data_IF_746031673341
#
_entry.id   IF_746031673341
#
_cell.length_a   1.000
_cell.length_b   1.000
_cell.length_c   1.000
_cell.angle_alpha   90.00
_cell.angle_beta   90.00
_cell.angle_gamma   90.00
#
_symmetry.space_group_name_H-M   'P 1'
#
loop_
_entity.id
_entity.type
_entity.pdbx_description
1 polymer ?
#
# COMPACT_ATOMS: atom_id res chain seq x y z
N UNK A 1 36.16 -48.86 -26.33
CA UNK A 1 36.61 -50.23 -26.23
C UNK A 1 37.34 -50.83 -25.35
N UNK A 2 37.86 -50.71 -23.69
CA UNK A 2 38.70 -51.21 -23.15
C UNK A 2 39.80 -49.97 -22.93
N UNK A 3 40.28 -49.47 -21.85
CA UNK A 3 40.19 -50.52 -20.92
C UNK A 3 40.21 -49.38 -19.59
N UNK A 4 40.26 -50.09 -18.28
CA UNK A 4 40.12 -49.75 -16.72
C UNK A 4 41.98 -50.07 -16.17
N UNK A 5 42.28 -49.39 -15.83
CA UNK A 5 43.59 -49.24 -15.10
C UNK A 5 43.85 -49.05 -13.54
N UNK A 6 43.50 -49.43 -12.51
CA UNK A 6 44.05 -49.46 -10.91
C UNK A 6 45.14 -49.91 -10.99
N UNK A 7 45.80 -49.37 -10.00
CA UNK A 7 46.49 -49.19 -8.61
C UNK A 7 47.36 -48.33 -7.57
N UNK A 8 47.11 -48.48 -6.26
CA UNK A 8 47.37 -47.79 -5.61
C UNK A 8 49.20 -47.57 -4.59
N UNK A 9 49.53 -46.97 -4.30
CA UNK A 9 50.83 -47.20 -2.98
C UNK A 9 50.84 -46.27 -2.04
N UNK A 10 50.80 -46.93 -0.76
CA UNK A 10 51.25 -46.19 0.23
C UNK A 10 52.98 -45.73 0.69
N UNK A 11 52.86 -45.64 2.11
CA UNK A 11 54.51 -45.01 2.76
C UNK A 11 54.58 -44.05 2.87
N UNK A 12 55.74 -43.08 3.65
CA UNK A 12 55.08 -43.29 5.06
C UNK A 12 55.71 -41.98 6.00
N UNK A 13 54.74 -42.06 6.98
CA UNK A 13 55.51 -40.79 8.19
C UNK A 13 56.69 -40.12 8.03
N UNK A 14 56.87 -39.23 8.54
CA UNK A 14 58.06 -38.21 9.66
C UNK A 14 56.83 -37.41 10.48
N UNK A 15 57.18 -37.43 11.66
CA UNK A 15 56.89 -36.35 12.31
C UNK A 15 58.09 -35.69 13.41
N UNK A 16 57.73 -34.23 13.86
CA UNK A 16 58.73 -34.28 14.68
C UNK A 16 58.34 -32.78 15.66
N UNK A 17 58.12 -32.91 16.90
CA UNK A 17 57.96 -31.96 17.37
C UNK A 17 58.65 -30.98 18.71
N UNK A 18 58.35 -29.61 18.93
CA UNK A 18 58.90 -29.46 20.41
C UNK A 18 58.14 -27.86 20.38
N UNK A 19 56.92 -27.66 21.14
CA UNK A 19 58.06 -27.10 22.73
C UNK A 19 58.68 -25.96 23.11
N UNK A 20 58.93 -25.17 23.81
CA UNK A 20 57.90 -24.73 25.04
C UNK A 20 58.12 -23.44 25.42
N UNK A 21 57.89 -23.12 26.96
CA UNK A 21 57.79 -22.09 27.44
C UNK A 21 56.53 -21.10 27.53
N UNK A 22 55.46 -20.01 28.20
CA UNK A 22 55.57 -20.87 29.67
C UNK A 22 56.52 -19.65 30.50
N UNK A 23 55.75 -18.62 31.13
CA UNK A 23 56.02 -17.70 32.21
C UNK A 23 54.90 -16.83 32.70
N UNK A 24 54.80 -17.00 34.25
CA UNK A 24 53.72 -16.61 35.07
C UNK A 24 53.66 -16.14 36.49
N UNK A 25 53.59 -15.19 36.98
CA UNK A 25 53.02 -14.27 38.06
C UNK A 25 52.39 -13.63 38.52
N UNK A 26 51.99 -13.09 39.33
CA UNK A 26 51.21 -13.27 40.54
C UNK A 26 51.15 -12.16 41.01
N UNK A 27 50.16 -11.65 42.32
CA UNK A 27 50.07 -10.99 43.44
C UNK A 27 47.82 -10.37 42.92
N UNK A 28 47.18 -10.69 43.60
CA UNK A 28 47.37 -10.75 45.24
C UNK A 28 46.43 -9.33 45.24
N UNK A 29 45.14 -8.82 46.08
CA UNK A 29 44.49 -9.33 47.27
C UNK A 29 43.37 -8.73 47.77
N UNK A 30 42.10 -8.74 47.94
CA UNK A 30 41.80 -8.10 48.92
C UNK A 30 39.50 -8.68 49.29
N UNK A 31 39.56 -8.85 50.21
CA UNK A 31 38.10 -9.30 50.74
C UNK A 31 36.93 -7.99 50.89
N UNK A 32 36.23 -8.16 50.84
CA UNK A 32 35.47 -7.74 51.90
C UNK A 32 33.89 -8.35 51.69
N UNK A 33 33.42 -8.89 52.81
CA UNK A 33 31.98 -9.77 52.90
C UNK A 33 31.26 -8.87 54.22
N UNK A 34 29.71 -8.88 53.43
CA UNK A 34 28.75 -8.15 54.05
C UNK A 34 27.47 -8.58 53.49
N UNK A 35 27.23 -9.00 54.39
CA UNK A 35 25.24 -9.67 53.87
C UNK A 35 24.21 -8.93 54.68
N UNK A 36 22.96 -9.30 54.26
CA UNK A 36 22.07 -8.92 54.66
C UNK A 36 20.76 -9.08 54.38
N UNK A 37 19.46 -9.69 54.56
CA UNK A 37 18.56 -10.16 54.04
C UNK A 37 17.43 -9.38 53.38
N UNK A 38 16.45 -9.77 52.43
CA UNK A 38 14.97 -10.01 52.74
C UNK A 38 14.58 -10.75 51.53
N UNK A 39 13.50 -11.79 51.33
CA UNK A 39 12.46 -12.07 51.05
C UNK A 39 10.99 -10.96 50.95
N UNK A 40 10.58 -11.22 50.09
CA UNK A 40 9.15 -11.43 50.17
C UNK A 40 8.68 -12.25 48.70
N UNK A 41 7.66 -13.48 48.34
CA UNK A 41 7.07 -13.40 47.14
C UNK A 41 5.56 -13.22 47.37
N UNK A 42 4.72 -13.27 46.38
CA UNK A 42 4.69 -12.26 44.91
C UNK A 42 3.56 -11.84 45.03
N UNK A 43 3.16 -11.39 43.73
CA UNK A 43 1.92 -11.11 43.37
C UNK A 43 1.49 -11.96 41.61
N UNK A 44 0.00 -12.05 41.66
CA UNK A 44 -0.05 -12.98 40.96
C UNK A 44 0.22 -12.46 39.15
N UNK A 45 -0.36 -13.60 37.88
CA UNK A 45 0.05 -12.87 36.70
C UNK A 45 -0.84 -11.91 35.83
N UNK A 46 -0.38 -11.00 35.46
CA UNK A 46 -1.11 -9.99 34.46
C UNK A 46 -1.16 -10.90 32.69
N UNK A 47 -2.29 -10.30 32.20
CA UNK A 47 -1.85 -11.38 30.57
C UNK A 47 -0.69 -10.94 29.75
N UNK A 48 -0.11 -11.40 29.44
CA UNK A 48 1.25 -11.77 28.24
C UNK A 48 0.39 -10.41 26.52
N UNK A 49 0.73 -9.77 26.55
CA UNK A 49 0.66 -9.04 25.83
C UNK A 49 1.88 -9.20 24.61
N UNK A 50 2.73 -9.37 23.76
CA UNK A 50 3.25 -9.56 22.51
C UNK A 50 4.20 -8.75 22.19
N UNK A 51 4.99 -8.58 22.48
CA UNK A 51 6.60 -7.87 22.00
C UNK A 51 6.24 -7.06 20.84
N UNK A 52 6.31 -5.44 20.18
CA UNK A 52 6.40 -5.33 19.39
C UNK A 52 7.71 -5.55 18.79
N UNK A 53 7.53 -5.56 17.17
CA UNK A 53 9.31 -5.32 16.30
C UNK A 53 9.77 -3.97 16.42
N UNK A 54 11.27 -4.12 17.11
CA UNK A 54 11.71 -2.85 16.59
C UNK A 54 11.20 -1.94 15.41
N UNK A 55 10.75 -1.31 15.29
CA UNK A 55 11.27 0.50 14.36
C UNK A 55 12.57 0.97 14.82
N UNK A 56 13.18 1.42 13.11
CA UNK A 56 14.37 1.96 13.29
C UNK A 56 14.26 3.27 13.89
N UNK A 57 15.08 3.99 14.87
CA UNK A 57 14.97 5.13 15.48
C UNK A 57 14.87 6.34 14.52
N UNK A 58 13.50 7.02 14.71
CA UNK A 58 13.51 8.58 14.38
C UNK A 58 13.97 9.52 15.38
N UNK A 59 15.07 10.21 15.02
CA UNK A 59 15.67 11.76 15.10
C UNK A 59 14.51 12.68 15.97
N UNK A 60 14.30 12.89 16.37
CA UNK A 60 13.82 13.88 17.02
C UNK A 60 14.54 15.82 17.45
N UNK A 61 13.73 16.62 16.58
CA UNK A 61 13.72 18.10 17.26
C UNK A 61 12.66 19.00 17.37
N UNK A 62 12.68 19.69 18.18
CA UNK A 62 11.09 20.42 19.34
C UNK A 62 10.97 21.47 17.97
N UNK A 63 9.65 21.70 18.09
CA UNK A 63 9.16 22.74 17.90
C UNK A 63 8.42 23.30 18.96
N UNK A 64 8.04 24.84 19.50
CA UNK A 64 7.20 25.49 20.52
C UNK A 64 6.07 25.77 20.00
N UNK A 65 5.34 26.25 20.82
CA UNK A 65 3.65 26.80 20.61
C UNK A 65 3.89 27.55 20.82
N UNK A 66 2.47 28.59 19.86
CA UNK A 66 1.93 29.98 20.33
C UNK A 66 0.49 29.58 20.17
N UNK A 67 -0.03 30.18 21.10
CA UNK A 67 -1.47 30.22 21.47
C UNK A 67 -1.98 31.28 21.05
N UNK A 68 -3.20 31.06 20.29
CA UNK A 68 -4.01 32.31 20.41
C UNK A 68 -5.68 31.80 20.39
N UNK A 69 -6.20 31.69 21.38
CA UNK A 69 -8.08 31.72 21.64
C UNK A 69 -8.86 33.07 20.83
N UNK A 70 -9.74 33.07 20.16
CA UNK A 70 -11.19 33.75 20.58
C UNK A 70 -12.62 33.09 19.59
N UNK A 71 -13.40 32.60 20.85
CA UNK A 71 -14.40 32.38 19.79
C UNK A 71 -15.14 34.30 20.29
N UNK A 72 -16.57 34.65 19.54
CA UNK A 72 -17.59 34.28 19.95
C UNK A 72 -18.74 33.88 18.99
N UNK A 73 -19.76 32.77 19.68
CA UNK A 73 -21.22 32.66 19.25
C UNK A 73 -22.20 33.18 19.23
N UNK A 74 -23.17 33.13 18.15
CA UNK A 74 -24.40 33.95 18.62
C UNK A 74 -25.76 33.61 18.06
N UNK A 75 -26.69 32.54 18.61
CA UNK A 75 -28.05 32.58 18.82
C UNK A 75 -28.74 31.77 17.59
N UNK A 76 -29.62 31.03 17.30
CA UNK A 76 -30.70 30.10 16.55
C UNK A 76 -32.01 31.41 16.47
N UNK A 77 -32.65 30.85 15.88
CA UNK A 77 -34.38 30.66 15.54
C UNK A 77 -34.93 30.34 14.28
N UNK A 78 -36.34 29.89 14.26
CA UNK A 78 -37.05 28.94 13.74
C UNK A 78 -38.42 29.04 14.15
N UNK A 79 -39.53 29.03 13.23
CA UNK A 79 -39.86 28.75 12.10
C UNK A 79 -40.69 29.78 11.11
N UNK A 80 -42.18 29.87 11.06
CA UNK A 80 -43.15 28.70 10.49
C UNK A 80 -43.63 28.56 9.40
N UNK A 81 -44.33 27.65 8.61
CA UNK A 81 -44.73 27.65 7.54
C UNK A 81 -46.50 27.63 7.70
N UNK A 82 -47.54 27.43 7.01
CA UNK A 82 -48.44 26.31 6.56
C UNK A 82 -48.94 25.40 5.84
N UNK A 83 -49.32 24.32 5.83
CA UNK A 83 -50.53 23.41 5.73
C UNK A 83 -51.44 24.15 4.43
N UNK A 84 -51.70 22.93 4.10
CA UNK A 84 -53.06 22.13 4.03
C UNK A 84 -53.31 21.06 2.57
N UNK A 85 -54.06 19.98 2.98
CA UNK A 85 -54.88 19.31 1.56
C UNK A 85 -54.19 18.06 1.22
N UNK A 86 -55.03 17.31 1.05
CA UNK A 86 -54.82 15.67 1.03
C UNK A 86 -55.98 14.95 0.10
N UNK A 87 -55.78 13.52 -0.45
CA UNK A 87 -56.39 12.91 -1.02
C UNK A 87 -57.07 13.10 -2.44
N UNK A 88 -57.36 11.77 -2.87
CA UNK A 88 -58.18 10.32 -2.72
C UNK A 88 -57.20 9.02 -3.20
N UNK A 89 -57.12 7.98 -2.79
CA UNK A 89 -56.60 6.74 -3.69
C UNK A 89 -57.28 5.97 -4.69
N UNK A 90 -56.45 5.29 -5.64
CA UNK A 90 -57.22 4.44 -6.46
C UNK A 90 -56.44 3.08 -6.61
N UNK A 91 -56.86 1.98 -5.92
CA UNK A 91 -57.20 0.83 -6.36
C UNK A 91 -55.81 0.35 -6.42
N UNK A 92 -55.63 -0.79 -5.87
CA UNK A 92 -54.74 -2.54 -5.85
C UNK A 92 -54.82 -3.35 -7.42
N UNK A 93 -53.78 -3.01 -8.08
CA UNK A 93 -53.84 -4.05 -9.34
C UNK A 93 -52.39 -4.88 -8.91
N UNK A 94 -52.41 -6.01 -9.40
CA UNK A 94 -51.29 -6.95 -8.62
C UNK A 94 -50.79 -7.49 -10.18
N UNK A 95 -49.69 -7.63 -10.53
CA UNK A 95 -49.15 -8.31 -12.20
C UNK A 95 -48.62 -9.33 -11.56
N UNK A 96 -48.54 -10.62 -12.38
CA UNK A 96 -47.78 -11.66 -11.63
C UNK A 96 -46.40 -11.44 -11.14
N UNK A 97 -45.93 -12.73 -10.41
CA UNK A 97 -44.89 -13.22 -9.68
C UNK A 97 -43.58 -13.61 -11.06
N UNK A 98 -43.06 -13.33 -11.76
CA UNK A 98 -42.30 -13.62 -12.76
C UNK A 98 -40.96 -13.52 -12.14
N UNK A 99 -40.45 -15.00 -11.34
CA UNK A 99 -38.90 -14.80 -11.20
C UNK A 99 -38.39 -15.42 -12.18
N UNK A 100 -37.80 -14.46 -12.66
CA UNK A 100 -36.54 -14.19 -13.84
C UNK A 100 -35.23 -13.90 -13.02
N UNK A 101 -34.41 -15.17 -12.73
CA UNK A 101 -33.19 -15.50 -12.38
C UNK A 101 -32.22 -14.64 -11.82
N UNK A 102 -31.37 -15.32 -10.85
CA UNK A 102 -29.94 -13.82 -10.53
C UNK A 102 -28.90 -13.39 -11.28
N UNK A 103 -29.26 -14.34 -12.51
CA UNK A 103 -27.47 -14.23 -13.38
C UNK A 103 -26.93 -13.57 -13.87
N UNK A 104 -27.46 -12.09 -14.70
CA UNK A 104 -27.30 -10.87 -14.42
C UNK A 104 -26.08 -10.87 -13.71
N UNK A 105 -26.35 -10.03 -12.52
CA UNK A 105 -25.57 -9.97 -11.10
C UNK A 105 -24.64 -11.14 -11.04
N UNK A 106 -24.63 -12.46 -11.31
CA UNK A 106 -23.43 -13.14 -10.93
C UNK A 106 -22.07 -13.00 -12.36
N UNK A 107 -22.50 -13.08 -12.83
CA UNK A 107 -22.04 -12.84 -14.52
C UNK A 107 -21.07 -11.42 -13.87
N UNK A 108 -21.70 -10.15 -14.01
CA UNK A 108 -20.98 -9.02 -13.52
C UNK A 108 -19.35 -8.69 -12.11
N UNK A 109 -19.91 -10.03 -11.07
CA UNK A 109 -19.49 -9.98 -10.04
C UNK A 109 -18.28 -11.17 -10.12
N UNK A 110 -18.58 -11.81 -11.14
CA UNK A 110 -17.13 -13.16 -11.83
C UNK A 110 -16.52 -11.97 -12.90
N UNK A 111 -16.94 -11.43 -13.54
CA UNK A 111 -15.94 -10.44 -14.88
C UNK A 111 -15.04 -9.82 -13.95
N UNK A 112 -16.13 -8.42 -12.73
CA UNK A 112 -15.04 -7.78 -11.65
C UNK A 112 -13.78 -9.01 -10.93
N UNK A 113 -14.38 -9.56 -10.52
CA UNK A 113 -13.63 -10.60 -9.89
C UNK A 113 -12.50 -11.33 -10.53
N UNK A 114 -12.40 -11.39 -11.78
CA UNK A 114 -11.28 -11.29 -12.74
C UNK A 114 -10.45 -10.43 -13.04
N UNK A 115 -10.92 -9.39 -13.16
CA UNK A 115 -10.42 -8.07 -13.32
C UNK A 115 -9.55 -7.61 -11.76
N UNK A 116 -10.52 -7.92 -11.17
CA UNK A 116 -9.61 -7.18 -9.98
C UNK A 116 -9.60 -8.79 -8.50
N UNK A 117 -8.00 -9.35 -8.84
CA UNK A 117 -7.90 -10.80 -8.20
C UNK A 117 -8.40 -10.76 -6.89
N UNK A 118 -8.49 -9.51 -5.85
CA UNK A 118 -8.30 -9.63 -4.66
C UNK A 118 -9.71 -10.11 -3.99
N UNK A 119 -10.85 -9.39 -5.00
CA UNK A 119 -12.21 -9.67 -4.77
C UNK A 119 -12.86 -10.72 -4.70
N UNK A 120 -12.01 -11.61 -5.24
CA UNK A 120 -12.04 -13.38 -5.61
C UNK A 120 -10.94 -13.71 -4.66
N UNK A 121 -10.63 -13.49 -3.76
CA UNK A 121 -9.53 -14.12 -2.73
C UNK A 121 -10.50 -13.94 -1.83
N UNK A 122 -11.02 -15.03 -0.86
CA UNK A 122 -11.86 -15.71 0.37
C UNK A 122 -10.76 -15.27 1.57
N UNK A 123 -9.76 -14.96 1.45
CA UNK A 123 -8.90 -14.49 2.57
C UNK A 123 -8.78 -13.31 2.95
N UNK A 124 -9.33 -12.58 1.73
CA UNK A 124 -9.11 -11.02 1.72
C UNK A 124 -11.31 -10.05 2.46
N UNK A 125 -11.71 -11.40 1.80
CA UNK A 125 -12.98 -10.66 1.18
C UNK A 125 -13.57 -10.19 2.95
N UNK A 126 -12.97 -10.26 4.19
CA UNK A 126 -13.65 -9.49 5.51
C UNK A 126 -12.76 -8.57 5.38
N UNK A 127 -11.31 -8.26 4.98
CA UNK A 127 -10.75 -7.08 5.22
C UNK A 127 -10.47 -5.86 4.63
N UNK A 128 -11.16 -6.42 3.02
CA UNK A 128 -11.92 -4.79 2.24
C UNK A 128 -12.94 -4.69 2.16
N UNK A 129 -13.12 -3.12 1.90
CA UNK A 129 -15.02 -2.69 2.08
C UNK A 129 -15.26 -3.24 1.02
N UNK A 130 -16.57 -3.29 0.94
CA UNK A 130 -17.37 -3.80 0.05
C UNK A 130 -17.59 -3.34 -1.56
N UNK A 131 -16.85 -3.43 -2.69
CA UNK A 131 -17.12 -2.86 -3.66
C UNK A 131 -18.63 -2.43 -4.12
N UNK A 132 -18.92 -1.41 -4.59
CA UNK A 132 -20.79 -1.31 -4.74
C UNK A 132 -20.74 -0.34 -6.21
N UNK A 133 -19.45 0.34 -7.04
CA UNK A 133 -19.46 0.74 -8.07
C UNK A 133 -17.62 1.14 -8.65
N UNK A 134 -17.80 1.60 -9.61
CA UNK A 134 -16.45 1.47 -10.51
C UNK A 134 -15.25 3.40 -10.30
N UNK A 135 -14.33 3.46 -10.68
CA UNK A 135 -14.09 5.04 -10.76
C UNK A 135 -14.57 5.80 -11.84
N UNK A 136 -14.49 4.84 -12.88
CA UNK A 136 -15.75 5.39 -14.04
C UNK A 136 -17.05 5.99 -13.63
N UNK A 137 -17.74 4.77 -13.20
CA UNK A 137 -18.68 4.75 -12.69
C UNK A 137 -19.61 6.21 -11.70
N UNK A 138 -18.25 6.07 -11.34
CA UNK A 138 -18.49 7.15 -9.67
C UNK A 138 -18.29 8.31 -10.22
N UNK A 139 -17.42 8.54 -10.97
CA UNK A 139 -16.78 10.17 -11.46
C UNK A 139 -16.94 10.43 -13.04
N UNK A 140 -18.39 9.86 -13.61
CA UNK A 140 -17.93 9.72 -14.80
C UNK A 140 -18.34 11.27 -16.01
N UNK A 141 -18.00 12.01 -15.45
CA UNK A 141 -17.65 13.44 -16.18
C UNK A 141 -16.31 14.41 -15.74
N UNK A 142 -15.38 14.56 -16.87
CA UNK A 142 -14.56 15.53 -16.36
C UNK A 142 -15.08 16.88 -15.91
N UNK A 143 -14.29 17.39 -15.79
CA UNK A 143 -14.89 18.89 -15.76
C UNK A 143 -14.94 19.87 -16.91
N UNK A 144 -15.56 21.10 -16.90
CA UNK A 144 -16.55 21.48 -18.42
C UNK A 144 -14.94 22.29 -19.42
N UNK A 145 -14.91 21.28 -20.45
CA UNK A 145 -14.10 21.65 -21.70
C UNK A 145 -12.62 20.87 -21.77
N UNK A 146 -12.75 19.53 -20.51
CA UNK A 146 -11.99 18.33 -20.79
C UNK A 146 -12.45 17.51 -21.26
N UNK A 147 -11.97 16.88 -21.82
CA UNK A 147 -12.49 15.43 -22.49
C UNK A 147 -11.42 14.44 -22.26
N UNK A 148 -12.04 12.91 -21.52
CA UNK A 148 -10.71 11.73 -21.44
C UNK A 148 -9.41 11.20 -22.77
N UNK A 149 -8.65 11.34 -21.85
CA UNK A 149 -7.88 10.77 -22.89
C UNK A 149 -8.49 8.54 -23.17
N UNK A 150 -7.98 8.53 -24.46
CA UNK A 150 -8.21 7.21 -24.91
C UNK A 150 -7.18 6.61 -24.50
N UNK A 151 -7.09 5.20 -24.03
CA UNK A 151 -6.41 4.57 -23.40
C UNK A 151 -6.71 2.92 -24.14
N UNK A 152 -5.56 2.47 -24.32
CA UNK A 152 -5.26 1.19 -25.05
C UNK A 152 -5.87 0.10 -23.58
N UNK A 153 -6.99 -1.10 -24.91
CA UNK A 153 -7.14 -1.92 -24.13
C UNK A 153 -6.09 -3.09 -22.76
N UNK A 154 -6.50 -3.28 -21.82
CA UNK A 154 -5.84 -3.72 -20.68
C UNK A 154 -4.60 -3.17 -20.45
N UNK A 155 -4.52 -1.92 -20.84
CA UNK A 155 -3.07 -1.08 -20.46
C UNK A 155 -3.40 -0.60 -18.59
N UNK A 156 -2.84 -0.16 -17.97
CA UNK A 156 -2.90 -0.49 -16.67
C UNK A 156 -3.64 0.76 -16.30
N UNK A 157 -3.68 1.67 -17.07
CA UNK A 157 -4.39 3.15 -17.23
C UNK A 157 -5.98 2.52 -17.58
N UNK A 158 -6.30 1.96 -17.97
CA UNK A 158 -7.59 1.60 -18.35
C UNK A 158 -8.00 0.78 -17.37
N UNK A 159 -7.27 -0.12 -16.65
CA UNK A 159 -7.86 -0.76 -15.46
C UNK A 159 -7.59 0.02 -14.42
N UNK A 160 -6.79 1.04 -14.04
CA UNK A 160 -6.91 1.71 -13.35
C UNK A 160 -8.65 2.65 -13.18
N UNK A 161 -8.38 3.34 -14.58
CA UNK A 161 -10.16 4.23 -14.82
C UNK A 161 -11.06 2.81 -14.14
N UNK A 162 -11.23 2.06 -14.07
CA UNK A 162 -12.30 0.81 -13.30
C UNK A 162 -12.27 0.70 -12.30
N UNK A 163 -11.44 0.77 -11.37
CA UNK A 163 -10.99 0.27 -10.08
C UNK A 163 -12.36 0.60 -9.16
N UNK A 164 -12.46 -0.77 -8.55
CA UNK A 164 -13.67 -0.57 -7.59
C UNK A 164 -13.85 0.24 -6.18
N UNK A 165 -14.31 0.55 -6.01
CA UNK A 165 -14.79 1.36 -5.10
C UNK A 165 -15.76 1.28 -3.87
N UNK A 166 -15.68 1.45 -2.39
CA UNK A 166 -16.48 1.36 -1.79
C UNK A 166 -17.68 2.18 -1.54
N UNK A 167 -18.77 2.31 -0.66
CA UNK A 167 -19.54 2.90 -0.77
C UNK A 167 -19.52 4.70 -0.20
N UNK A 168 -20.24 5.60 -0.71
CA UNK A 168 -19.96 7.03 -0.78
C UNK A 168 -20.94 7.07 0.84
N UNK A 169 -19.45 7.57 1.49
CA UNK A 169 -19.55 7.92 3.13
C UNK A 169 -18.54 7.03 3.43
N UNK A 170 -18.15 6.15 3.09
CA UNK A 170 -16.85 5.30 3.58
C UNK A 170 -15.45 5.55 4.17
N UNK A 171 -15.45 6.09 5.38
CA UNK A 171 -14.26 6.88 5.72
C UNK A 171 -12.94 6.14 5.15
N UNK A 172 -11.42 6.76 5.49
CA UNK A 172 -10.32 6.46 5.59
C UNK A 172 -9.90 5.65 7.08
N UNK A 173 -9.84 4.63 7.09
CA UNK A 173 -8.91 4.10 8.50
C UNK A 173 -7.58 3.53 8.40
N UNK A 174 -6.97 3.69 8.96
CA UNK A 174 -5.70 3.21 8.88
C UNK A 174 -5.78 1.70 9.38
N UNK A 175 -4.89 0.79 9.54
CA UNK A 175 -4.50 -1.05 9.34
C UNK A 175 -5.22 -1.51 10.59
N UNK A 176 -5.17 -0.15 11.78
CA UNK A 176 -5.76 -0.70 12.85
C UNK A 176 -6.90 -0.34 13.00
N UNK A 177 -7.99 -0.13 12.08
CA UNK A 177 -8.91 0.47 12.26
C UNK A 177 -9.72 1.53 12.44
N UNK A 178 -8.23 2.54 13.17
CA UNK A 178 -8.81 3.98 13.45
C UNK A 178 -9.36 4.92 12.31
N UNK A 179 -10.03 5.65 12.68
CA UNK A 179 -10.15 6.71 11.18
C UNK A 179 -8.91 7.71 11.11
N UNK A 180 -9.01 7.86 10.12
CA UNK A 180 -8.42 8.98 9.68
C UNK A 180 -8.46 10.05 9.16
N UNK A 181 -9.40 10.05 7.98
CA UNK A 181 -10.59 10.86 7.24
C UNK A 181 -11.88 10.65 7.39
N UNK A 182 -12.80 11.24 8.46
CA UNK A 182 -14.15 11.13 8.33
C UNK A 182 -14.55 10.76 6.72
N UNK A 183 -15.95 10.66 6.59
CA UNK A 183 -16.64 10.71 5.67
C UNK A 183 -16.93 11.63 4.67
N UNK A 184 -17.25 12.95 5.39
CA UNK A 184 -17.22 14.14 4.74
C UNK A 184 -16.24 15.16 4.96
N UNK A 185 -14.72 14.46 5.12
CA UNK A 185 -14.13 15.01 4.35
C UNK A 185 -13.61 15.70 3.39
N UNK A 186 -13.02 17.36 3.46
CA UNK A 186 -13.04 17.96 2.21
C UNK A 186 -11.98 17.53 0.97
N UNK A 187 -11.51 16.35 1.55
CA UNK A 187 -10.41 16.46 0.59
C UNK A 187 -10.13 14.88 0.31
N UNK A 188 -11.25 13.97 0.64
CA UNK A 188 -11.76 12.63 0.04
C UNK A 188 -12.68 12.45 -0.36
N UNK A 189 -13.10 11.92 -2.07
CA UNK A 189 -13.93 11.93 -2.41
C UNK A 189 -14.05 10.42 -2.72
N UNK A 190 -12.95 9.41 -2.51
CA UNK A 190 -14.06 8.01 -2.61
C UNK A 190 -12.64 6.91 -1.65
N UNK A 191 -13.32 5.90 -1.50
CA UNK A 191 -12.24 4.49 -0.69
C UNK A 191 -12.26 3.59 -1.79
N UNK A 192 -11.08 3.25 -2.40
CA UNK A 192 -10.58 2.53 -2.93
C UNK A 192 -11.36 0.42 -2.54
N UNK A 193 -12.06 -0.02 -2.91
CA UNK A 193 -12.29 -1.50 -2.21
C UNK A 193 -11.30 -2.53 -2.57
N UNK A 194 -10.17 -1.72 -1.41
CA UNK A 194 -9.13 -3.25 -1.37
C UNK A 194 -8.54 -3.42 0.45
N UNK A 195 -8.24 -4.35 0.21
CA UNK A 195 -7.28 -4.22 1.44
C UNK A 195 -6.05 -3.47 2.13
N UNK A 196 -6.39 -3.09 3.47
CA UNK A 196 -5.13 -2.47 3.76
C UNK A 196 -4.13 -3.58 4.17
N UNK A 197 -4.30 -4.57 4.71
CA UNK A 197 -3.33 -5.84 5.14
C UNK A 197 -3.61 -5.17 6.97
N UNK A 198 -3.21 -6.36 7.50
CA UNK A 198 -3.02 -6.47 8.80
C UNK A 198 -1.94 -5.95 9.73
N UNK A 199 -1.04 -5.05 9.43
CA UNK A 199 0.34 -4.02 9.77
C UNK A 199 0.10 -3.15 8.93
N UNK A 200 1.32 -2.00 9.32
CA UNK A 200 1.56 -0.76 9.44
C UNK A 200 2.60 -0.77 7.68
N UNK A 201 2.42 -1.34 6.86
CA UNK A 201 3.04 -1.76 5.67
C UNK A 201 2.54 -1.46 4.35
N UNK A 202 1.40 -1.40 4.15
CA UNK A 202 0.94 -0.68 2.82
C UNK A 202 0.82 0.56 2.86
N UNK A 203 1.84 1.44 3.24
CA UNK A 203 1.64 2.73 2.68
C UNK A 203 1.83 3.32 1.11
N UNK A 204 2.36 4.54 1.46
CA UNK A 204 2.34 5.52 0.04
C UNK A 204 2.73 4.97 -1.13
N UNK A 205 4.29 4.37 -0.89
CA UNK A 205 4.72 3.70 -2.31
C UNK A 205 4.21 2.60 -2.38
N UNK A 206 3.43 1.43 -1.52
CA UNK A 206 3.19 0.20 -1.63
C UNK A 206 1.78 0.14 -2.20
N UNK A 207 0.62 1.08 -1.96
CA UNK A 207 -0.67 1.22 -2.89
C UNK A 207 -0.33 1.36 -4.35
N UNK A 208 1.07 2.00 -4.55
CA UNK A 208 1.18 2.32 -6.22
C UNK A 208 1.89 0.78 -6.74
N UNK A 209 2.84 0.14 -5.84
CA UNK A 209 3.45 -1.29 -6.48
C UNK A 209 2.07 -2.24 -6.17
N UNK A 210 1.40 -2.35 -5.33
CA UNK A 210 0.28 -3.37 -4.85
C UNK A 210 -0.93 -3.08 -6.31
N UNK A 211 -1.39 -1.80 -6.09
CA UNK A 211 -1.87 -1.36 -7.65
C UNK A 211 -1.17 -1.98 -9.52
N UNK A 212 -0.39 -2.24 -9.15
CA UNK A 212 0.67 -2.23 -10.54
C UNK A 212 0.71 -3.78 -10.33
N UNK A 213 1.08 -4.59 -9.60
CA UNK A 213 1.24 -5.95 -9.31
C UNK A 213 -0.16 -6.51 -9.63
N UNK A 214 -1.35 -6.24 -9.11
CA UNK A 214 -2.66 -6.86 -9.08
C UNK A 214 -3.14 -6.53 -10.68
N UNK A 215 -2.75 -5.85 -11.38
CA UNK A 215 -2.98 -5.25 -12.81
C UNK A 215 -2.34 -6.29 -13.94
N UNK A 216 -1.19 -6.69 -13.23
CA UNK A 216 0.21 -7.49 -13.76
C UNK A 216 -0.38 -8.99 -13.75
N UNK A 217 -1.13 -9.38 -12.30
CA UNK A 217 -1.49 -10.58 -12.09
C UNK A 217 -2.28 -10.69 -12.51
N UNK A 218 -3.69 -10.06 -13.03
CA UNK A 218 -5.37 -10.08 -13.53
C UNK A 218 -4.94 -10.37 -15.13
N UNK A 219 -3.74 -9.76 -15.85
CA UNK A 219 -3.69 -10.32 -17.16
C UNK A 219 -2.49 -11.72 -17.30
N UNK A 220 -2.52 -12.42 -16.30
CA UNK A 220 -1.78 -13.66 -16.22
C UNK A 220 -0.45 -13.36 -15.94
N UNK A 221 -0.05 -12.75 -16.02
CA UNK A 221 1.77 -12.34 -15.29
C UNK A 221 1.85 -13.05 -13.93
N UNK A 222 3.24 -14.03 -14.12
CA UNK A 222 3.44 -14.14 -12.82
C UNK A 222 5.14 -14.38 -13.02
N UNK A 223 5.33 -13.69 -13.43
CA UNK A 223 7.52 -13.00 -13.42
C UNK A 223 7.25 -11.79 -12.74
N UNK A 224 7.10 -11.80 -11.57
CA UNK A 224 6.94 -10.24 -10.65
C UNK A 224 8.01 -10.69 -10.00
N UNK A 225 8.87 -8.76 -10.01
CA UNK A 225 9.61 -8.96 -9.33
C UNK A 225 9.37 -7.06 -8.97
N UNK A 226 9.61 -6.40 -7.86
CA UNK A 226 10.27 -5.68 -7.11
C UNK A 226 11.33 -4.78 -6.27
N UNK A 227 11.52 -3.88 -6.30
CA UNK A 227 13.21 -3.39 -5.73
C UNK A 227 12.72 -2.95 -3.89
N UNK A 228 13.44 -3.27 -3.35
CA UNK A 228 14.15 -2.94 -1.65
C UNK A 228 14.38 -1.99 -1.99
N UNK A 229 14.71 -1.41 -0.82
CA UNK A 229 15.37 0.22 -0.95
C UNK A 229 16.94 0.43 -1.01
N UNK A 230 17.35 -0.76 -1.20
CA UNK A 230 19.01 -0.82 -1.43
C UNK A 230 19.18 -1.26 -3.10
N UNK A 231 18.14 -1.27 -3.89
CA UNK A 231 17.93 -1.64 -4.81
C UNK A 231 18.30 -3.38 -5.38
N UNK A 232 17.36 -4.19 -4.32
CA UNK A 232 17.73 -5.53 -4.55
C UNK A 232 16.48 -6.69 -4.85
N UNK A 233 16.63 -6.94 -5.88
CA UNK A 233 15.06 -7.27 -6.18
C UNK A 233 14.65 -8.25 -5.52
N UNK A 234 13.44 -8.40 -5.30
CA UNK A 234 12.33 -9.14 -4.58
C UNK A 234 10.97 -9.83 -5.55
N UNK A 235 11.68 -10.95 -6.59
CA UNK A 235 11.31 -11.86 -7.27
C UNK A 235 10.29 -12.79 -6.43
N UNK A 236 9.07 -12.93 -6.96
CA UNK A 236 7.64 -13.74 -6.48
C UNK A 236 8.02 -14.92 -6.56
N UNK A 237 9.25 -15.69 -7.54
CA UNK A 237 9.76 -16.80 -7.51
C UNK A 237 10.20 -17.72 -6.76
N UNK A 238 11.10 -16.31 -6.22
CA UNK A 238 11.88 -17.19 -4.54
C UNK A 238 10.85 -16.81 -3.68
N UNK A 239 9.61 -16.20 -3.13
CA UNK A 239 9.07 -16.46 -2.27
C UNK A 239 8.16 -17.65 -2.27
N UNK A 240 7.67 -18.03 -3.80
CA UNK A 240 6.93 -19.28 -3.94
C UNK A 240 8.03 -20.40 -3.42
N UNK A 241 9.05 -20.62 -3.46
CA UNK A 241 10.12 -21.73 -3.47
C UNK A 241 10.22 -21.60 -1.92
N UNK A 242 9.67 -20.55 -1.12
CA UNK A 242 9.55 -20.53 0.59
C UNK A 242 11.14 -20.15 0.95
N UNK A 243 11.59 -19.14 0.29
CA UNK A 243 12.32 -18.46 0.76
C UNK A 243 12.10 -17.02 0.82
N UNK A 244 12.84 -16.14 2.11
CA UNK A 244 12.37 -14.69 2.30
C UNK A 244 13.48 -14.37 2.74
N UNK A 245 13.34 -12.63 2.24
CA UNK A 245 14.53 -11.41 2.34
C UNK A 245 15.02 -11.61 3.92
N UNK A 246 15.97 -11.34 4.24
CA UNK A 246 16.38 -11.53 5.76
C UNK A 246 17.41 -10.69 5.71
N UNK A 247 18.00 -9.46 6.44
CA UNK A 247 18.59 -8.79 6.93
C UNK A 247 19.67 -9.36 7.89
N UNK A 248 20.91 -8.98 6.99
CA UNK A 248 22.40 -9.64 7.60
C UNK A 248 22.97 -8.35 7.90
N UNK A 249 23.47 -7.99 8.87
CA UNK A 249 24.08 -6.17 8.68
C UNK A 249 23.32 -5.33 7.47
N UNK A 250 24.09 -4.77 6.34
CA UNK A 250 23.07 -4.13 5.60
C UNK A 250 22.91 -4.58 4.39
N UNK A 251 23.40 -5.75 4.41
CA UNK A 251 22.87 -7.30 3.13
C UNK A 251 21.54 -7.39 3.30
N UNK A 252 20.32 -7.29 2.35
CA UNK A 252 19.57 -8.05 1.85
C UNK A 252 20.22 -9.95 1.72
N UNK A 253 19.73 -10.95 2.22
CA UNK A 253 19.93 -12.11 1.51
C UNK A 253 18.73 -12.82 1.63
N UNK A 254 18.85 -13.91 0.86
CA UNK A 254 17.50 -14.99 0.70
C UNK A 254 17.23 -16.06 1.32
N UNK A 255 16.75 -16.45 2.75
CA UNK A 255 17.20 -17.75 2.97
C UNK A 255 15.54 -18.53 3.24
N UNK A 256 15.76 -19.44 3.30
CA UNK A 256 14.94 -20.82 3.14
C UNK A 256 14.01 -20.62 4.26
N UNK A 257 12.77 -20.48 4.45
CA UNK A 257 11.99 -20.06 5.78
C UNK A 257 10.66 -20.86 5.81
N UNK A 258 10.09 -21.19 4.68
CA UNK A 258 9.20 -22.15 4.56
C UNK A 258 9.43 -22.91 3.77
N UNK A 259 8.11 -24.07 3.29
CA UNK A 259 8.17 -24.64 2.43
C UNK A 259 7.87 -24.31 1.16
N UNK A 260 7.78 -24.85 -0.11
CA UNK A 260 7.31 -23.87 -1.53
C UNK A 260 5.60 -24.01 -0.92
N UNK A 261 4.94 -22.96 -1.87
CA UNK A 261 3.83 -22.55 -2.42
C UNK A 261 3.21 -22.74 -3.57
N UNK A 262 2.09 -22.98 -3.82
CA UNK A 262 1.56 -22.89 -5.35
C UNK A 262 1.88 -20.88 -5.68
N UNK A 263 1.64 -20.79 -7.07
CA UNK A 263 1.58 -19.84 -7.64
C UNK A 263 0.26 -19.20 -7.54
N UNK A 264 -0.50 -19.28 -6.42
CA UNK A 264 -1.76 -18.44 -6.53
C UNK A 264 -2.20 -17.47 -5.53
N UNK A 265 -3.46 -16.49 -5.52
CA UNK A 265 -3.25 -15.20 -5.28
C UNK A 265 -2.90 -15.05 -3.64
N UNK A 266 -3.43 -15.66 -2.80
CA UNK A 266 -2.70 -15.68 -1.53
C UNK A 266 -1.44 -15.66 -1.20
N UNK A 267 -0.68 -16.77 -1.57
CA UNK A 267 0.78 -16.51 -1.97
C UNK A 267 1.52 -15.36 -2.54
N UNK A 268 0.64 -14.62 -3.60
CA UNK A 268 1.27 -13.62 -4.44
C UNK A 268 0.92 -12.26 -3.18
N UNK A 269 -0.61 -12.46 -2.57
CA UNK A 269 -0.56 -11.79 -1.60
C UNK A 269 0.24 -11.39 -0.10
N UNK A 270 0.92 -12.29 0.12
CA UNK A 270 1.57 -12.62 1.03
C UNK A 270 3.35 -12.12 0.27
N UNK A 271 3.02 -12.30 -0.64
CA UNK A 271 4.75 -11.60 -1.41
C UNK A 271 4.70 -10.44 -1.34
N UNK A 272 4.02 -9.72 -1.84
CA UNK A 272 3.82 -8.32 -1.49
C UNK A 272 3.44 -7.63 -0.46
N UNK A 273 3.20 -8.25 1.24
CA UNK A 273 3.67 -7.87 2.64
C UNK A 273 5.28 -7.99 2.67
N UNK A 274 5.99 -8.89 2.15
CA UNK A 274 7.45 -9.25 2.14
C UNK A 274 7.78 -8.27 1.20
N UNK A 275 7.11 -7.73 -0.01
CA UNK A 275 7.65 -6.74 -0.62
C UNK A 275 7.72 -5.18 0.01
N UNK A 276 6.95 -4.74 0.61
CA UNK A 276 6.45 -4.02 1.28
C UNK A 276 6.92 -3.71 2.73
N UNK A 277 7.83 -4.59 3.08
CA UNK A 277 8.47 -4.42 4.31
C UNK A 277 10.29 -3.84 4.04
N UNK A 278 10.58 -3.63 2.75
CA UNK A 278 11.49 -3.52 1.91
C UNK A 278 11.77 -2.53 1.06
N UNK A 279 10.53 -2.43 0.41
CA UNK A 279 10.23 -1.35 -0.57
C UNK A 279 10.42 -0.13 -0.53
N UNK A 280 10.58 1.21 -0.33
CA UNK A 280 9.99 2.58 -0.03
C UNK A 280 10.16 3.44 -1.44
N UNK A 281 9.44 4.54 -0.97
CA UNK A 281 9.74 5.81 -2.14
C UNK A 281 10.88 6.14 -2.81
N UNK A 282 12.16 5.50 -2.52
CA UNK A 282 12.84 5.66 -2.58
C UNK A 282 13.88 4.05 -3.90
N UNK A 283 13.15 2.81 -3.89
CA UNK A 283 12.93 2.21 -4.10
C UNK A 283 11.54 2.59 -5.83
N UNK A 284 10.61 2.37 -5.38
CA UNK A 284 9.69 2.68 -6.26
C UNK A 284 10.13 4.24 -6.93
N UNK A 285 11.02 5.26 -6.72
CA UNK A 285 11.89 6.26 -7.65
C UNK A 285 12.87 5.61 -8.53
N UNK A 286 13.47 4.32 -8.07
CA UNK A 286 14.43 3.70 -8.66
C UNK A 286 14.32 3.07 -9.95
N UNK A 287 12.82 2.46 -9.48
CA UNK A 287 12.65 1.20 -10.42
C UNK A 287 11.28 1.71 -11.61
N UNK A 288 11.48 3.12 -12.01
CA UNK A 288 10.01 3.44 -12.76
C UNK A 288 11.08 5.06 -13.70
N UNK A 289 10.69 5.42 -14.57
CA UNK A 289 11.28 5.79 -15.61
C UNK A 289 10.97 7.99 -15.28
N UNK A 290 11.51 8.70 -15.76
CA UNK A 290 10.35 9.78 -15.75
C UNK A 290 9.84 10.11 -16.37
N UNK A 291 8.57 10.90 -16.54
CA UNK A 291 7.54 11.61 -17.42
C UNK A 291 7.67 12.92 -17.53
N UNK A 292 7.75 13.52 -19.12
CA UNK A 292 7.02 14.74 -19.29
C UNK A 292 5.99 15.00 -19.20
N UNK A 293 5.72 16.10 -18.43
CA UNK A 293 4.10 16.60 -17.96
C UNK A 293 3.10 16.74 -19.15
N UNK A 294 3.71 17.28 -19.94
CA UNK A 294 2.96 17.24 -21.39
C UNK A 294 2.30 15.58 -21.80
N UNK A 295 3.33 14.45 -21.29
CA UNK A 295 2.78 12.85 -21.66
C UNK A 295 1.99 12.50 -20.53
N UNK A 296 1.55 12.90 -19.46
CA UNK A 296 0.54 12.44 -18.40
C UNK A 296 -0.43 11.23 -18.78
N UNK A 297 -0.63 10.46 -18.16
CA UNK A 297 -1.31 9.44 -18.07
C UNK A 297 -1.53 8.35 -17.12
N UNK A 298 -3.39 8.12 -17.13
CA UNK A 298 -3.16 7.02 -15.60
C UNK A 298 -2.46 5.94 -16.10
N UNK A 299 -1.55 5.81 -14.10
CA UNK A 299 -0.92 5.17 -14.09
C UNK A 299 0.75 5.81 -13.73
N UNK A 300 0.61 6.79 -14.03
CA UNK A 300 1.62 7.63 -13.84
C UNK A 300 1.51 7.63 -12.11
N UNK A 301 2.56 8.37 -11.67
CA UNK A 301 3.03 8.88 -9.98
C UNK A 301 3.78 10.03 -9.96
N UNK A 302 3.44 10.94 -9.15
CA UNK A 302 4.40 11.86 -8.02
C UNK A 302 5.39 10.92 -7.18
N UNK A 303 6.70 10.75 -7.07
CA UNK A 303 7.08 10.04 -6.15
C UNK A 303 8.18 11.03 -5.31
N UNK A 304 8.44 11.52 -3.70
CA UNK A 304 9.34 12.20 -3.31
C UNK A 304 10.16 11.07 -2.83
N UNK A 305 11.35 10.92 -3.06
CA UNK A 305 12.27 9.99 -2.86
C UNK A 305 12.42 10.56 -0.57
N UNK A 306 12.93 9.08 -0.59
CA UNK A 306 13.73 9.62 1.24
C UNK A 306 12.75 9.08 2.51
N UNK A 307 13.17 9.75 3.45
CA UNK A 307 12.61 9.39 4.84
C UNK A 307 12.60 10.53 5.63
N UNK A 308 10.86 11.00 5.38
CA UNK A 308 10.03 11.20 5.13
C UNK A 308 9.88 11.19 3.24
N UNK A 309 9.29 10.90 3.21
CA UNK A 309 9.14 10.42 1.23
C UNK A 309 6.95 10.40 1.47
N UNK A 310 6.92 10.22 0.20
CA UNK A 310 5.53 10.34 -0.18
C UNK A 310 5.22 10.13 -2.05
N UNK A 311 4.23 9.52 -2.08
CA UNK A 311 3.75 9.09 -3.39
C UNK A 311 2.52 9.30 -3.63
N UNK A 312 1.69 9.88 -5.23
CA UNK A 312 0.37 9.91 -5.18
C UNK A 312 0.48 9.05 -6.74
N UNK A 313 -0.71 8.69 -6.69
CA UNK A 313 -1.09 7.79 -8.51
C UNK A 313 -1.84 8.63 -9.21
N UNK A 314 -1.88 9.01 -10.54
CA UNK A 314 -2.91 9.36 -11.46
C UNK A 314 -3.68 8.28 -12.26
N UNK A 315 -4.72 8.36 -11.59
CA UNK A 315 -5.98 7.13 -11.73
C UNK A 315 -6.38 6.88 -13.00
N UNK A 316 -7.16 8.16 -13.36
CA UNK A 316 -7.92 9.18 -14.61
C UNK A 316 -7.06 10.11 -14.94
N UNK A 317 -6.94 10.59 -16.55
CA UNK A 317 -6.92 11.71 -16.72
C UNK A 317 -7.54 12.22 -18.23
N UNK A 318 -8.31 13.41 -18.24
CA UNK A 318 -8.57 14.33 -19.37
C UNK A 318 -7.98 15.15 -19.56
N UNK A 319 -8.12 16.00 -20.60
CA UNK A 319 -7.16 17.22 -21.35
C UNK A 319 -7.76 18.13 -21.84
N UNK A 320 -7.85 19.27 -21.81
CA UNK A 320 -8.21 20.62 -22.69
C UNK A 320 -7.68 20.86 -24.03
N UNK A 321 -8.04 21.94 -24.95
CA UNK A 321 -7.83 22.10 -25.56
C UNK A 321 -6.32 23.15 -25.45
N UNK A 322 -6.70 23.27 -24.77
CA UNK A 322 -5.73 24.99 -24.14
C UNK A 322 -4.17 23.99 -23.61
N UNK A 323 -4.25 22.54 -23.52
CA UNK A 323 -3.11 21.92 -23.04
C UNK A 323 -3.20 21.48 -21.37
N UNK A 324 -4.48 22.22 -20.85
CA UNK A 324 -4.76 21.76 -19.17
C UNK A 324 -4.62 20.12 -19.28
N UNK A 325 -4.15 19.99 -18.43
CA UNK A 325 -4.71 18.21 -18.28
C UNK A 325 -5.73 18.77 -16.51
N UNK A 326 -6.67 17.75 -16.53
CA UNK A 326 -7.46 17.11 -15.17
C UNK A 326 -7.53 15.79 -15.28
N UNK A 327 -7.02 15.83 -13.66
CA UNK A 327 -6.36 14.22 -13.32
C UNK A 327 -7.27 13.88 -11.66
N UNK A 328 -7.31 12.86 -11.98
CA UNK A 328 -7.85 12.30 -10.63
C UNK A 328 -6.66 11.23 -10.30
N UNK A 329 -6.91 11.74 -8.50
CA UNK A 329 -5.56 11.23 -7.84
C UNK A 329 -5.98 10.14 -6.67
N UNK A 330 -5.17 9.70 -6.27
CA UNK A 330 -5.05 8.31 -5.36
C UNK A 330 -3.68 8.18 -4.55
N UNK A 331 -4.28 7.45 -2.98
CA UNK A 331 -3.28 7.43 -2.19
C UNK A 331 -3.33 6.58 -1.55
N UNK A 332 -2.18 6.15 -0.52
CA UNK A 332 -2.04 5.88 0.54
C UNK A 332 -1.31 6.66 1.23
N UNK A 333 -0.83 6.47 2.81
CA UNK A 333 -0.02 7.14 3.51
C UNK A 333 0.88 6.49 4.29
N UNK A 334 1.54 7.57 5.44
CA UNK A 334 1.99 6.96 6.36
C UNK A 334 1.09 7.46 8.07
N UNK A 335 0.63 6.28 8.48
CA UNK A 335 0.48 4.94 8.61
C UNK A 335 -0.37 4.94 7.39
N UNK A 336 0.16 2.97 7.68
CA UNK A 336 -0.70 2.37 6.55
C UNK A 336 -2.31 2.17 6.73
N UNK A 337 -3.02 3.01 5.32
CA UNK A 337 -4.01 3.06 5.68
C UNK A 337 -5.21 2.70 4.06
N UNK A 338 -6.25 2.98 3.81
CA UNK A 338 -7.26 2.65 2.21
C UNK A 338 -6.44 3.41 1.90
N UNK A 339 -6.45 2.85 0.63
CA UNK A 339 -6.50 3.34 -0.92
C UNK A 339 -7.57 3.83 -1.15
N UNK A 340 -6.99 5.56 -1.35
CA UNK A 340 -8.65 6.36 -1.64
C UNK A 340 -8.03 7.43 -2.56
N UNK A 341 -9.30 7.67 -3.33
CA UNK A 341 -9.12 9.12 -3.91
C UNK A 341 -9.54 10.45 -3.61
N UNK A 342 -8.65 11.16 -4.07
CA UNK A 342 -8.91 12.71 -3.74
C UNK A 342 -9.34 13.44 -4.33
N UNK A 343 -9.73 14.82 -3.30
CA UNK A 343 -10.19 15.97 -4.18
C UNK A 343 -9.41 17.36 -3.42
N UNK A 344 -9.60 18.16 -4.12
CA UNK A 344 -8.92 19.27 -4.52
C UNK A 344 -9.87 20.22 -3.24
N UNK A 345 -11.15 20.16 -3.26
CA UNK A 345 -12.09 20.90 -2.61
C UNK A 345 -13.48 19.71 -2.43
N UNK A 346 -14.88 20.46 -1.70
CA UNK A 346 -15.87 19.94 -1.88
C UNK A 346 -16.75 19.46 -3.25
N UNK A 347 -16.46 20.78 -3.99
CA UNK A 347 -17.24 20.98 -5.39
C UNK A 347 -16.74 20.38 -6.51
N UNK A 348 -15.34 19.99 -6.23
CA UNK A 348 -14.48 19.65 -7.45
C UNK A 348 -13.48 18.36 -7.31
N UNK A 349 -13.52 17.43 -7.99
CA UNK A 349 -12.70 15.86 -7.39
C UNK A 349 -11.48 16.08 -8.42
N UNK A 350 -11.46 16.66 -9.46
CA UNK A 350 -10.74 16.54 -10.50
C UNK A 350 -9.42 17.50 -10.47
N UNK A 351 -7.97 17.24 -10.20
CA UNK A 351 -7.21 18.35 -9.85
C UNK A 351 -6.53 19.04 -11.39
N UNK A 352 -7.18 20.05 -11.64
CA UNK A 352 -6.64 20.89 -12.82
C UNK A 352 -5.30 21.46 -12.54
N UNK A 353 -4.19 20.90 -13.39
CA UNK A 353 -2.83 21.54 -13.70
C UNK A 353 -2.22 21.86 -15.31
N UNK A 354 -1.79 23.03 -15.09
CA UNK A 354 -1.41 23.81 -16.05
C UNK A 354 -0.13 22.75 -16.65
N UNK A 355 0.79 23.45 -18.09
CA UNK A 355 1.92 22.78 -18.70
C UNK A 355 3.24 23.64 -17.84
N UNK A 356 2.70 25.59 -17.42
CA UNK A 356 3.26 26.18 -16.63
C UNK A 356 3.47 25.97 -15.18
N UNK A 357 2.74 25.10 -14.74
CA UNK A 357 2.58 24.67 -13.37
C UNK A 357 4.27 24.40 -12.78
N UNK A 358 4.56 24.40 -12.09
CA UNK A 358 6.28 23.83 -11.46
C UNK A 358 6.07 22.96 -10.72
N UNK A 359 5.11 22.06 -10.44
CA UNK A 359 4.56 21.45 -9.64
C UNK A 359 3.11 20.81 -9.34
N UNK A 360 2.50 19.31 -9.07
CA UNK A 360 1.70 19.26 -8.69
C UNK A 360 1.29 19.31 -7.25
N UNK A 361 0.31 19.87 -6.88
CA UNK A 361 -0.21 20.25 -5.66
C UNK A 361 -1.42 19.53 -4.97
N UNK A 362 -1.15 18.37 -4.31
CA UNK A 362 -1.88 17.74 -3.41
C UNK A 362 -2.57 18.37 -1.78
N UNK A 363 -3.28 17.78 -1.86
CA UNK A 363 -3.69 17.77 -0.25
C UNK A 363 -2.81 17.22 0.87
N UNK A 364 -2.53 17.06 2.04
CA UNK A 364 -1.54 16.50 3.15
C UNK A 364 -0.13 16.61 2.90
N UNK A 365 0.43 17.49 2.12
CA UNK A 365 2.03 16.92 1.33
C UNK A 365 2.41 18.22 0.83
N UNK A 366 3.60 18.99 1.08
CA UNK A 366 3.70 19.52 -0.15
C UNK A 366 4.22 19.66 -1.71
N UNK A 367 4.02 20.51 -2.29
CA UNK A 367 4.05 20.23 -3.77
C UNK A 367 5.10 19.64 -4.58
N UNK A 368 4.95 18.81 -5.25
CA UNK A 368 5.23 17.67 -5.62
C UNK A 368 6.02 18.44 -7.07
N UNK A 369 7.28 18.55 -7.38
CA UNK A 369 7.82 19.09 -8.48
C UNK A 369 8.12 18.31 -9.59
N UNK A 370 7.48 18.47 -11.06
CA UNK A 370 7.45 17.51 -11.83
C UNK A 370 8.86 16.54 -12.29
N UNK A 371 9.87 17.43 -12.03
CA UNK A 371 11.00 16.08 -11.94
C UNK A 371 10.92 14.83 -11.28
N UNK A 372 9.64 14.69 -10.23
CA UNK A 372 9.27 13.66 -9.49
C UNK A 372 8.28 12.92 -10.04
N UNK A 373 7.41 13.37 -11.05
CA UNK A 373 6.78 12.47 -11.77
C UNK A 373 7.27 11.28 -12.51
N UNK A 374 6.65 9.79 -12.28
CA UNK A 374 7.19 8.81 -12.92
C UNK A 374 5.98 7.75 -13.39
N UNK A 375 6.72 6.56 -14.09
CA UNK A 375 6.02 5.90 -14.83
C UNK A 375 6.59 4.09 -14.83
N UNK A 376 5.51 3.19 -14.27
CA UNK A 376 6.50 1.74 -14.51
C UNK A 376 6.57 1.52 -16.21
N UNK A 377 8.08 1.01 -15.68
CA UNK A 377 7.86 0.13 -17.71
C UNK A 377 6.88 -0.78 -18.19
N UNK A 378 5.88 -0.46 -19.50
CA UNK A 378 5.07 -1.31 -19.66
C UNK A 378 5.83 -2.27 -20.40
N UNK A 379 5.32 -3.65 -19.44
CA UNK A 379 5.46 -4.72 -20.36
C UNK A 379 4.58 -5.76 -20.67
#
# INVERSE_FOLDING_TARGET
MRSRGLLALRFLLAARSSRLALGSLLGSLALCVTACDASPSPPEPGPSSPTPIAAHPASSAAAAGITSDARPALHAADPPGPEHAAAPAASLATPPSSALAPAATSATSAETAASYPWLGDPSLAAAAPPPVDTLLARFPSPPPGFTRVDLAGGSFGAWLRHLPLAAPGTPVLRHSGGVILPPDHRNLAAVVAIDIGQADLQQCADAIIRLHAEWRWARGDRDLSYRAGAGIELPFDRWVRGERPVQRGEALVWEPKTRSSPKDHPTFRGWLDGVFMWANTGALAQQAQPVAVEQIAPGDFVVQPGTPGHAVLVVDVARASDGRAALLLAQSFMPAQNVHVLRPSVDATWFVVSPDDQALVTPFWKPFPWRWLRRFEQG
#
